data_IF_467580690582
#
_entry.id   IF_467580690582
#
_cell.length_a   1.000
_cell.length_b   1.000
_cell.length_c   1.000
_cell.angle_alpha   90.00
_cell.angle_beta   90.00
_cell.angle_gamma   90.00
#
_symmetry.space_group_name_H-M   'P 1'
#
loop_
_entity.id
_entity.type
_entity.pdbx_description
1 polymer ?
#
# COMPACT_ATOMS: atom_id res chain seq x y z
N UNK A 1 34.63 40.89 30.06
CA UNK A 1 34.51 40.75 29.16
C UNK A 1 35.43 39.75 28.52
N UNK A 2 34.39 38.09 28.31
CA UNK A 2 35.18 37.17 27.93
C UNK A 2 33.83 36.31 27.60
N UNK A 3 33.92 36.13 26.03
CA UNK A 3 32.11 35.86 25.31
C UNK A 3 31.60 34.88 26.50
N UNK A 4 30.16 35.21 25.96
CA UNK A 4 29.12 33.92 25.94
C UNK A 4 29.41 32.94 25.29
N UNK A 5 29.51 31.57 25.77
CA UNK A 5 29.73 30.63 24.69
C UNK A 5 28.81 29.42 24.97
N UNK A 6 28.13 29.50 23.75
CA UNK A 6 27.02 28.29 23.24
C UNK A 6 26.65 27.43 24.40
N UNK A 7 24.86 28.51 24.80
CA UNK A 7 24.45 26.41 25.47
C UNK A 7 24.07 25.61 24.47
N UNK A 8 25.01 24.39 24.47
CA UNK A 8 25.32 23.46 23.54
C UNK A 8 23.38 22.42 23.92
N UNK A 9 23.00 22.77 23.09
CA UNK A 9 21.39 22.29 23.11
C UNK A 9 21.63 20.84 23.46
N UNK A 10 21.09 20.28 24.81
CA UNK A 10 20.61 18.87 25.33
C UNK A 10 19.51 18.12 24.65
N UNK A 11 20.42 17.51 23.20
CA UNK A 11 20.21 17.03 22.14
C UNK A 11 19.19 15.69 23.20
N UNK A 12 18.11 15.20 22.49
CA UNK A 12 17.73 14.10 22.48
C UNK A 12 17.95 12.58 21.37
N UNK A 13 18.04 11.49 21.74
CA UNK A 13 18.20 10.58 20.98
C UNK A 13 18.16 8.93 21.66
N UNK A 14 17.22 8.22 20.54
CA UNK A 14 17.73 6.62 21.13
C UNK A 14 18.77 6.24 21.00
N UNK A 15 19.74 6.78 20.14
CA UNK A 15 21.10 5.69 19.85
C UNK A 15 22.40 6.51 20.09
N UNK A 16 22.90 6.60 20.89
CA UNK A 16 24.37 7.16 21.02
C UNK A 16 25.69 5.77 21.10
N UNK A 17 27.05 6.77 20.64
CA UNK A 17 27.96 6.18 20.64
C UNK A 17 28.92 7.24 21.71
N UNK A 18 29.40 6.25 22.71
CA UNK A 18 30.51 6.74 23.47
C UNK A 18 31.92 6.00 23.61
N UNK A 19 32.84 7.07 23.66
CA UNK A 19 34.93 6.82 23.73
C UNK A 19 34.81 6.90 24.64
N UNK A 20 35.38 5.34 25.53
CA UNK A 20 36.14 6.20 26.87
C UNK A 20 37.72 5.76 26.34
N UNK A 21 38.55 7.26 26.85
CA UNK A 21 39.69 6.85 26.63
C UNK A 21 40.57 7.02 27.99
N UNK A 22 41.82 6.19 27.85
CA UNK A 22 42.19 5.18 28.82
C UNK A 22 43.67 6.38 29.29
N UNK A 23 43.53 7.67 28.76
CA UNK A 23 44.90 7.93 29.20
C UNK A 23 45.62 8.04 30.67
N UNK A 24 44.82 8.19 31.68
CA UNK A 24 44.89 8.29 32.65
C UNK A 24 44.61 7.03 33.70
N UNK A 25 44.32 5.82 33.34
CA UNK A 25 43.85 4.19 34.09
C UNK A 25 44.68 3.45 33.36
N UNK A 26 45.40 2.60 34.61
CA UNK A 26 46.47 1.34 34.28
C UNK A 26 45.51 0.27 34.34
N UNK A 27 43.52 0.60 34.32
CA UNK A 27 43.10 -0.84 33.85
C UNK A 27 41.49 -0.66 33.85
N UNK A 28 41.06 -1.43 32.84
CA UNK A 28 39.81 -1.51 32.46
C UNK A 28 38.85 -1.75 33.68
N UNK A 29 37.74 -0.96 34.19
CA UNK A 29 36.84 -1.66 35.02
C UNK A 29 35.84 -2.10 33.89
N UNK A 30 35.41 -3.26 33.21
CA UNK A 30 34.57 -3.06 32.80
C UNK A 30 32.88 -3.99 33.12
N UNK A 31 32.92 -4.12 34.57
CA UNK A 31 32.18 -4.06 35.76
C UNK A 31 31.61 -2.34 36.01
N UNK A 32 32.51 -1.66 35.95
CA UNK A 32 31.95 -0.76 36.44
C UNK A 32 31.12 0.16 34.94
N UNK A 33 31.39 -0.53 33.60
CA UNK A 33 30.84 0.18 32.74
C UNK A 33 29.64 -0.77 31.99
N UNK A 34 29.34 -1.73 32.59
CA UNK A 34 28.45 -2.81 33.10
C UNK A 34 27.06 -2.11 33.57
N UNK A 35 27.52 -1.71 34.67
CA UNK A 35 26.77 -1.09 36.18
C UNK A 35 26.09 -0.01 35.42
N UNK A 36 27.07 1.36 35.07
CA UNK A 36 26.57 2.59 34.58
C UNK A 36 25.43 2.17 33.26
N UNK A 37 26.04 1.60 32.32
CA UNK A 37 24.58 0.71 31.09
C UNK A 37 23.47 0.65 32.07
N UNK A 38 23.65 -0.23 33.37
CA UNK A 38 22.25 -0.97 33.48
C UNK A 38 21.49 0.33 33.88
N UNK A 39 22.06 1.13 35.14
CA UNK A 39 21.59 2.25 35.48
C UNK A 39 20.56 3.37 34.74
N UNK A 40 20.88 3.07 33.76
CA UNK A 40 20.10 4.04 32.26
C UNK A 40 18.79 2.99 31.85
N UNK A 41 18.19 2.78 32.56
CA UNK A 41 16.46 2.23 31.97
C UNK A 41 15.85 2.08 31.15
N UNK A 42 16.61 3.00 29.86
CA UNK A 42 15.88 2.88 28.65
C UNK A 42 16.97 2.35 27.90
N UNK A 43 17.99 2.06 27.93
CA UNK A 43 18.91 1.32 27.47
C UNK A 43 18.41 -0.09 27.19
N UNK A 44 17.83 -0.62 26.06
CA UNK A 44 17.52 -2.17 25.80
C UNK A 44 18.89 -3.00 25.19
N UNK A 45 19.49 -2.59 24.16
CA UNK A 45 20.72 -3.14 23.64
C UNK A 45 21.98 -2.34 24.00
N UNK A 46 23.21 -2.90 24.01
CA UNK A 46 24.38 -2.45 23.74
C UNK A 46 25.63 -3.03 23.50
N UNK A 47 26.47 -2.77 22.89
CA UNK A 47 27.56 -3.87 22.46
C UNK A 47 28.51 -2.63 22.87
N UNK A 48 29.99 -3.62 23.21
CA UNK A 48 31.30 -2.57 23.32
C UNK A 48 32.20 -3.28 22.62
N UNK A 49 33.77 -2.78 22.30
CA UNK A 49 34.86 -3.23 22.01
C UNK A 49 35.63 -2.51 22.27
N UNK A 50 37.07 -2.96 22.93
CA UNK A 50 38.16 -2.31 22.78
C UNK A 50 39.55 -2.16 21.84
N UNK A 51 39.57 -1.02 22.30
CA UNK A 51 40.52 -0.65 20.25
C UNK A 51 41.99 0.46 20.65
N UNK A 52 43.08 -0.48 20.16
CA UNK A 52 44.22 0.61 20.15
C UNK A 52 44.50 1.32 19.01
N UNK A 53 44.44 2.92 19.60
CA UNK A 53 45.18 4.08 18.74
C UNK A 53 45.78 3.99 17.57
N UNK A 54 46.12 3.50 16.58
CA UNK A 54 47.22 3.07 15.61
C UNK A 54 48.44 4.56 15.80
N UNK A 55 48.18 5.92 16.56
CA UNK A 55 49.19 6.98 16.16
C UNK A 55 49.75 7.26 18.14
N UNK A 56 48.63 6.46 19.16
CA UNK A 56 49.39 7.21 20.69
C UNK A 56 49.25 6.09 21.51
N UNK A 57 49.00 4.54 20.72
CA UNK A 57 49.00 3.22 21.43
C UNK A 57 48.14 3.21 22.63
N UNK A 58 47.08 4.50 22.69
CA UNK A 58 46.58 4.55 24.03
C UNK A 58 45.19 3.63 23.71
N UNK A 59 44.65 2.80 24.92
CA UNK A 59 43.68 2.00 24.56
C UNK A 59 42.01 2.69 24.83
N UNK A 60 41.53 2.32 24.25
CA UNK A 60 39.79 3.26 24.26
C UNK A 60 38.75 2.05 24.27
N UNK A 61 37.68 2.07 24.47
CA UNK A 61 36.09 1.49 24.66
C UNK A 61 35.42 2.18 23.75
N UNK A 62 34.43 1.67 22.94
CA UNK A 62 33.76 2.02 21.78
C UNK A 62 32.67 1.59 22.37
N UNK A 63 31.59 2.11 22.47
CA UNK A 63 30.27 1.60 23.17
C UNK A 63 29.14 2.25 22.34
N UNK A 64 28.43 1.04 22.17
CA UNK A 64 26.98 1.50 21.39
C UNK A 64 25.71 1.76 22.31
N UNK A 65 25.13 2.03 22.31
CA UNK A 65 23.70 1.87 23.24
C UNK A 65 22.39 2.25 22.18
N UNK A 66 21.45 1.02 22.25
CA UNK A 66 20.62 1.55 22.02
C UNK A 66 19.27 1.39 23.15
N UNK A 67 18.00 2.96 23.05
CA UNK A 67 16.95 2.50 23.82
C UNK A 67 15.81 2.79 23.44
N UNK A 68 15.42 1.97 24.38
CA UNK A 68 13.67 1.96 24.08
C UNK A 68 12.86 3.67 23.99
N UNK A 69 13.46 4.59 24.50
CA UNK A 69 12.62 6.09 24.50
C UNK A 69 14.01 6.84 24.86
N UNK A 70 13.78 7.92 23.96
CA UNK A 70 14.84 9.23 24.01
C UNK A 70 15.23 9.47 25.07
N UNK A 71 16.58 9.43 24.96
CA UNK A 71 17.67 10.01 26.54
C UNK A 71 18.22 11.23 26.01
N UNK A 72 17.95 12.09 26.90
CA UNK A 72 19.30 13.22 26.68
C UNK A 72 20.35 13.20 26.75
N UNK A 73 21.27 13.81 26.03
CA UNK A 73 23.03 14.31 25.99
C UNK A 73 23.77 14.26 27.59
N UNK A 74 22.77 15.17 28.47
CA UNK A 74 23.18 14.67 29.78
C UNK A 74 23.05 14.04 30.31
N UNK A 75 22.18 13.22 30.39
CA UNK A 75 22.06 12.26 31.08
C UNK A 75 22.74 11.25 30.92
N UNK A 76 23.30 10.39 29.50
CA UNK A 76 24.18 9.87 29.19
C UNK A 76 25.57 10.47 29.77
N UNK A 77 26.01 11.66 29.36
CA UNK A 77 27.40 12.44 30.23
C UNK A 77 27.04 12.50 31.44
N UNK A 78 26.34 12.13 32.35
CA UNK A 78 26.27 11.98 33.61
C UNK A 78 26.92 10.60 34.01
N UNK A 79 26.16 9.70 33.55
CA UNK A 79 27.33 8.14 33.64
C UNK A 79 28.38 8.33 33.21
N UNK A 80 28.86 8.67 31.94
CA UNK A 80 30.41 8.57 31.58
C UNK A 80 30.47 10.26 31.02
N UNK A 81 31.21 10.86 32.67
CA UNK A 81 31.79 12.15 32.72
C UNK A 81 33.09 12.36 31.60
N UNK A 82 33.78 11.06 31.49
CA UNK A 82 35.06 11.50 30.73
C UNK A 82 34.77 11.08 29.53
N UNK A 83 33.46 10.49 28.98
CA UNK A 83 33.24 9.59 27.63
C UNK A 83 32.98 11.06 26.66
N UNK A 84 33.93 10.81 25.27
CA UNK A 84 33.14 11.51 24.34
C UNK A 84 32.01 10.70 23.70
N UNK A 85 30.82 11.43 23.89
CA UNK A 85 29.18 10.98 23.34
C UNK A 85 29.08 12.05 22.42
N UNK A 86 28.35 11.01 21.29
CA UNK A 86 28.14 11.39 19.86
C UNK A 86 26.49 10.43 19.43
N UNK A 87 25.76 10.94 18.89
CA UNK A 87 24.17 10.60 18.65
C UNK A 87 24.95 9.48 17.27
N UNK A 88 24.37 8.40 17.69
CA UNK A 88 24.53 7.05 16.52
C UNK A 88 23.72 7.57 15.50
N UNK A 89 24.60 7.77 14.00
CA UNK A 89 23.74 7.63 12.80
C UNK A 89 23.64 6.11 12.25
N UNK A 90 22.65 5.88 11.55
CA UNK A 90 22.60 4.70 10.62
C UNK A 90 21.47 3.85 11.24
N UNK A 91 21.85 2.22 10.70
CA UNK A 91 20.48 1.61 11.75
C UNK A 91 21.43 0.65 13.55
N UNK A 92 20.92 0.33 14.22
CA UNK A 92 21.87 -0.50 14.98
C UNK A 92 22.66 -1.80 14.93
N UNK A 93 22.07 -2.44 13.75
CA UNK A 93 23.12 -2.98 13.03
C UNK A 93 24.45 -2.74 12.23
N UNK A 94 24.46 -1.54 11.94
CA UNK A 94 25.67 -0.63 11.13
C UNK A 94 26.38 -0.64 12.29
N UNK A 95 25.64 0.36 13.32
CA UNK A 95 26.57 0.41 14.60
C UNK A 95 27.20 -0.92 15.50
N UNK A 96 26.48 -1.95 15.44
CA UNK A 96 27.35 -3.21 15.76
C UNK A 96 28.51 -3.56 15.65
N UNK A 97 28.22 -3.48 14.00
CA UNK A 97 29.19 -3.86 13.24
C UNK A 97 30.15 -2.97 13.17
N UNK A 98 30.06 -1.41 13.34
CA UNK A 98 30.99 -0.57 13.35
C UNK A 98 31.76 -0.70 14.24
N UNK A 99 31.41 -0.84 15.77
CA UNK A 99 31.84 -0.97 16.99
C UNK A 99 32.70 -2.48 17.17
N UNK A 100 32.41 -3.69 16.48
CA UNK A 100 32.79 -5.19 15.82
C UNK A 100 33.83 -4.87 14.79
N UNK A 101 34.14 -3.70 14.22
CA UNK A 101 34.87 -3.62 12.87
C UNK A 101 34.46 -4.57 12.06
N UNK A 102 33.42 -5.11 12.01
CA UNK A 102 33.49 -6.30 10.86
C UNK A 102 32.45 -5.49 9.88
N UNK A 103 32.73 -7.02 8.38
CA UNK A 103 32.65 -6.40 7.38
C UNK A 103 32.97 -5.29 6.55
N UNK A 104 31.98 -4.53 5.99
CA UNK A 104 32.51 -3.43 5.41
C UNK A 104 33.70 -2.25 5.72
N UNK A 105 33.72 -2.77 7.45
CA UNK A 105 34.96 -2.24 8.07
C UNK A 105 36.11 -3.01 8.19
N UNK A 106 36.17 -3.88 7.75
CA UNK A 106 36.83 -5.09 8.11
C UNK A 106 38.41 -4.87 7.05
N UNK A 107 38.14 -4.30 5.84
CA UNK A 107 39.12 -3.84 5.02
C UNK A 107 39.27 -2.36 5.02
N UNK A 108 39.45 -1.85 6.40
CA UNK A 108 39.16 -0.17 7.09
C UNK A 108 40.82 -0.34 7.19
N UNK A 109 41.34 0.47 6.84
CA UNK A 109 43.08 0.25 7.67
C UNK A 109 42.75 0.76 8.81
N UNK A 110 42.04 1.13 9.43
CA UNK A 110 41.97 1.68 10.95
C UNK A 110 41.03 0.00 11.81
N UNK A 111 40.55 -1.29 10.98
CA UNK A 111 39.93 -2.33 11.39
C UNK A 111 41.30 -2.82 12.63
N UNK A 112 42.71 -2.75 11.79
CA UNK A 112 43.30 -3.31 12.98
C UNK A 112 43.64 -2.69 13.96
N UNK A 113 42.91 -1.61 14.89
CA UNK A 113 42.68 -1.50 16.50
C UNK A 113 42.18 -1.95 16.98
N UNK A 114 40.77 -3.00 16.56
CA UNK A 114 39.95 -3.54 17.37
C UNK A 114 40.85 -4.83 18.20
N UNK A 115 40.35 -5.12 19.20
CA UNK A 115 41.02 -6.34 19.86
C UNK A 115 40.50 -7.48 19.85
N UNK A 116 40.57 -8.24 19.14
CA UNK A 116 40.03 -9.74 18.59
C UNK A 116 39.58 -10.58 20.30
N UNK A 117 38.46 -10.58 20.53
CA UNK A 117 37.95 -11.48 21.43
C UNK A 117 37.23 -10.08 22.49
N UNK A 118 37.20 -9.09 22.27
CA UNK A 118 37.04 -7.73 23.26
C UNK A 118 35.55 -7.45 23.41
N UNK A 119 35.22 -8.11 21.94
CA UNK A 119 33.48 -7.39 21.39
C UNK A 119 32.76 -8.43 22.85
N UNK A 120 31.56 -7.66 23.37
CA UNK A 120 30.54 -7.94 23.91
C UNK A 120 28.86 -7.19 23.66
N UNK A 121 27.97 -8.05 23.48
CA UNK A 121 26.65 -7.52 23.44
C UNK A 121 26.18 -8.09 24.71
N UNK A 122 24.58 -7.24 24.56
CA UNK A 122 23.98 -7.25 25.91
C UNK A 122 22.57 -6.63 25.35
N UNK A 123 21.27 -7.49 26.09
CA UNK A 123 20.09 -7.69 25.69
C UNK A 123 19.58 -7.33 24.21
N UNK A 124 18.47 -7.54 23.49
CA UNK A 124 17.58 -7.46 22.48
C UNK A 124 18.36 -6.58 21.69
N UNK A 125 18.63 -6.29 19.99
CA UNK A 125 18.65 -5.37 19.47
C UNK A 125 16.99 -4.68 18.80
N UNK A 126 16.99 -3.62 19.19
CA UNK A 126 15.84 -2.90 18.29
C UNK A 126 15.68 -3.56 17.10
N UNK A 127 14.28 -4.12 16.22
CA UNK A 127 14.37 -3.99 15.01
C UNK A 127 14.15 -2.82 14.55
N UNK A 128 14.81 -2.27 13.56
CA UNK A 128 14.71 -0.91 13.16
C UNK A 128 14.10 -1.23 11.90
N UNK A 129 12.84 -0.69 11.59
CA UNK A 129 12.03 -1.32 10.13
C UNK A 129 12.88 -0.10 9.58
N UNK A 130 13.92 -0.14 8.70
CA UNK A 130 14.33 0.59 7.78
C UNK A 130 13.37 0.69 6.56
N UNK A 131 11.71 0.57 6.15
CA UNK A 131 10.87 0.23 5.64
C UNK A 131 9.90 1.03 5.00
N UNK A 132 9.82 2.89 5.57
CA UNK A 132 8.84 3.23 5.03
C UNK A 132 8.29 3.14 4.11
N UNK A 133 9.75 3.63 2.79
CA UNK A 133 9.64 3.63 1.63
C UNK A 133 9.49 2.19 1.23
N UNK A 134 9.98 1.21 1.30
CA UNK A 134 9.92 0.02 1.10
C UNK A 134 8.50 -0.63 0.70
N UNK A 135 7.65 -0.37 2.03
CA UNK A 135 6.51 -0.63 2.04
C UNK A 135 5.55 0.02 1.54
N UNK A 136 5.35 1.16 1.38
CA UNK A 136 4.75 2.07 -0.11
C UNK A 136 4.98 1.65 -1.30
N UNK A 137 6.05 1.19 -1.56
CA UNK A 137 6.30 0.60 -2.62
C UNK A 137 5.90 -0.52 -3.27
N UNK A 138 5.80 -1.68 -2.38
CA UNK A 138 5.68 -3.01 -2.12
C UNK A 138 3.49 -2.74 -1.80
N UNK A 139 3.11 -1.64 -1.21
CA UNK A 139 1.90 -1.72 -1.93
C UNK A 139 1.43 -1.33 -2.85
N UNK A 140 1.94 -0.13 -3.27
CA UNK A 140 2.02 0.58 -5.29
C UNK A 140 2.01 -0.71 -5.95
N UNK A 141 3.03 -1.60 -6.25
CA UNK A 141 2.82 -3.24 -6.88
C UNK A 141 2.04 -3.89 -6.72
N UNK A 142 1.62 -4.70 -4.92
CA UNK A 142 0.14 -5.50 -4.84
C UNK A 142 -1.30 -4.62 -5.69
N UNK A 143 -1.47 -3.60 -5.34
CA UNK A 143 -2.91 -3.07 -6.16
C UNK A 143 -1.99 -2.43 -7.66
N UNK A 144 -1.42 -2.58 -8.04
CA UNK A 144 -0.74 -2.61 -9.81
C UNK A 144 -1.10 -4.18 -10.12
N UNK A 145 -0.66 -5.06 -9.15
CA UNK A 145 -0.88 -6.70 -9.50
C UNK A 145 -2.54 -7.11 -9.28
N UNK A 146 -3.48 -5.98 -9.21
CA UNK A 146 -4.44 -6.21 -9.48
C UNK A 146 -5.01 -7.10 -7.83
N UNK A 147 -4.37 -7.00 -6.84
CA UNK A 147 -4.94 -7.83 -5.79
C UNK A 147 -6.18 -6.75 -4.90
N UNK A 148 -6.75 -7.72 -4.22
CA UNK A 148 -7.87 -7.39 -3.32
C UNK A 148 -7.93 -6.53 -2.34
N UNK A 149 -8.19 -5.88 -2.08
CA UNK A 149 -8.28 -5.14 -0.51
C UNK A 149 -8.27 -6.31 0.91
N UNK A 150 -9.06 -7.55 0.30
CA UNK A 150 -8.57 -8.49 1.84
C UNK A 150 -7.37 -9.17 1.55
N UNK A 151 -6.68 -9.54 0.21
CA UNK A 151 -5.56 -9.89 0.18
C UNK A 151 -4.41 -8.95 0.49
N UNK A 152 -4.41 -7.69 0.33
CA UNK A 152 -3.36 -6.46 0.85
C UNK A 152 -3.39 -6.84 2.27
N UNK A 153 -4.63 -6.71 3.02
CA UNK A 153 -4.74 -7.01 4.43
C UNK A 153 -4.39 -7.77 4.96
N UNK A 154 -4.16 -8.83 4.17
CA UNK A 154 -3.68 -10.61 4.36
C UNK A 154 -2.08 -10.75 4.77
N UNK A 155 -1.26 -9.73 3.61
CA UNK A 155 -0.21 -9.72 3.42
C UNK A 155 0.39 -8.96 4.54
N UNK A 156 -0.41 -7.44 4.90
CA UNK A 156 0.27 -6.70 6.32
C UNK A 156 -1.26 -5.79 7.05
N UNK A 157 -1.60 -6.19 8.00
CA UNK A 157 -2.33 -5.65 8.22
C UNK A 157 -2.83 -3.80 8.66
N UNK A 158 -1.19 -3.31 8.92
CA UNK A 158 -0.75 -1.86 9.26
C UNK A 158 -1.35 -1.55 8.24
N UNK A 159 -1.84 -1.65 6.44
CA UNK A 159 -2.45 -0.94 5.52
C UNK A 159 -4.10 -0.82 5.79
N UNK A 160 -4.73 -1.33 6.59
CA UNK A 160 -5.88 -0.96 7.09
C UNK A 160 -6.12 0.30 7.74
N UNK A 161 -5.26 1.20 7.86
CA UNK A 161 -5.34 2.78 7.61
C UNK A 161 -5.16 3.52 6.72
N UNK A 162 -5.00 2.81 5.55
CA UNK A 162 -4.55 3.18 4.25
C UNK A 162 -5.74 3.18 3.20
N UNK A 163 -6.38 2.36 3.42
CA UNK A 163 -7.48 1.75 2.72
C UNK A 163 -7.97 2.34 1.94
N UNK A 164 -8.34 4.28 2.25
CA UNK A 164 -9.16 5.06 1.57
C UNK A 164 -7.77 5.35 -0.22
N UNK A 165 -6.75 5.45 0.49
CA UNK A 165 -5.40 5.91 -0.11
C UNK A 165 -5.43 4.59 -1.53
N UNK A 166 -5.24 3.40 -1.09
CA UNK A 166 -5.41 2.47 -1.77
C UNK A 166 -6.01 2.29 -2.61
N UNK A 167 -7.69 2.36 -2.12
CA UNK A 167 -8.78 2.98 -3.62
C UNK A 167 -8.39 4.32 -4.64
N UNK A 168 -7.51 5.26 -4.36
CA UNK A 168 -7.04 6.09 -5.00
C UNK A 168 -6.12 5.95 -6.01
N UNK A 169 -5.69 5.20 -5.33
CA UNK A 169 -3.99 5.05 -6.48
C UNK A 169 -4.58 3.89 -7.51
N UNK A 170 -5.45 2.90 -6.85
CA UNK A 170 -6.37 1.58 -7.66
C UNK A 170 -6.94 2.40 -8.91
N UNK A 171 -7.92 3.67 -8.39
CA UNK A 171 -8.24 4.64 -9.45
C UNK A 171 -7.44 5.27 -10.79
N UNK A 172 -5.96 5.70 -10.01
CA UNK A 172 -5.31 6.37 -11.12
C UNK A 172 -4.81 5.54 -11.30
N UNK A 173 -4.33 4.21 -11.57
CA UNK A 173 -3.84 3.08 -12.49
C UNK A 173 -3.96 2.73 -13.56
N UNK A 174 -5.97 2.64 -12.78
CA UNK A 174 -6.81 2.41 -13.88
C UNK A 174 -7.47 3.44 -14.88
N UNK A 175 -7.37 4.80 -14.50
CA UNK A 175 -7.57 5.95 -15.49
C UNK A 175 -6.11 5.93 -16.46
N UNK A 176 -4.78 5.88 -15.71
CA UNK A 176 -3.64 5.73 -16.69
C UNK A 176 -4.08 4.29 -17.67
N UNK A 177 -4.19 3.45 -17.53
CA UNK A 177 -4.40 2.07 -18.36
C UNK A 177 -5.69 2.19 -19.50
N UNK A 178 -6.06 2.90 -19.24
CA UNK A 178 -7.09 3.16 -20.16
C UNK A 178 -7.61 4.23 -20.59
N UNK A 179 -6.86 5.37 -20.37
CA UNK A 179 -6.56 6.65 -21.60
C UNK A 179 -6.68 6.84 -22.68
N UNK A 180 -5.87 5.73 -23.14
CA UNK A 180 -5.34 5.29 -24.38
C UNK A 180 -5.58 4.77 -25.45
N UNK A 181 -6.41 4.03 -24.61
CA UNK A 181 -7.08 2.35 -24.92
C UNK A 181 -8.39 2.19 -25.34
N UNK A 182 -8.72 1.95 -26.53
CA UNK A 182 -10.02 1.81 -27.03
C UNK A 182 -10.30 0.21 -26.58
N UNK A 183 -11.44 0.47 -25.90
CA UNK A 183 -12.17 -0.99 -25.32
C UNK A 183 -12.66 -1.52 -26.54
N UNK A 184 -12.75 -3.08 -26.27
CA UNK A 184 -13.16 -3.84 -27.70
C UNK A 184 -14.52 -4.24 -27.05
N UNK A 185 -15.57 -3.59 -26.81
CA UNK A 185 -17.14 -3.70 -26.49
C UNK A 185 -17.57 -5.09 -27.37
N UNK A 186 -18.57 -5.76 -26.01
CA UNK A 186 -18.99 -6.90 -26.56
C UNK A 186 -20.36 -6.89 -25.48
N UNK A 187 -21.62 -6.66 -26.62
CA UNK A 187 -23.18 -5.55 -26.15
C UNK A 187 -23.96 -7.00 -26.46
N UNK A 188 -24.67 -7.21 -25.39
CA UNK A 188 -25.61 -8.18 -25.23
C UNK A 188 -27.14 -7.57 -24.82
N UNK A 189 -27.90 -7.64 -25.55
CA UNK A 189 -29.38 -7.02 -25.15
C UNK A 189 -30.44 -8.13 -24.65
N UNK A 190 -30.52 -8.32 -23.22
CA UNK A 190 -31.11 -9.88 -23.20
C UNK A 190 -32.54 -9.58 -22.88
N UNK A 191 -33.48 -10.10 -22.78
CA UNK A 191 -35.17 -9.33 -22.87
C UNK A 191 -36.02 -10.59 -22.50
N UNK A 192 -36.69 -10.76 -21.89
CA UNK A 192 -37.88 -11.57 -21.63
C UNK A 192 -39.00 -11.25 -20.34
N UNK A 193 -39.87 -12.33 -20.10
CA UNK A 193 -40.88 -11.95 -19.25
C UNK A 193 -40.40 -12.20 -18.07
N UNK A 194 -40.76 -11.36 -16.67
CA UNK A 194 -40.01 -11.20 -15.62
C UNK A 194 -40.37 -12.90 -15.25
N UNK A 195 -39.42 -13.33 -14.26
CA UNK A 195 -39.40 -14.48 -13.68
C UNK A 195 -38.76 -15.57 -14.13
N UNK A 196 -38.16 -15.40 -15.50
CA UNK A 196 -37.45 -15.90 -16.19
C UNK A 196 -35.53 -16.60 -16.14
N UNK A 197 -35.28 -15.84 -15.12
CA UNK A 197 -34.02 -15.98 -14.36
C UNK A 197 -32.87 -15.06 -15.04
N UNK A 198 -33.75 -14.13 -16.40
CA UNK A 198 -32.05 -13.21 -16.84
C UNK A 198 -31.15 -12.92 -16.12
N UNK A 199 -31.30 -12.30 -14.88
CA UNK A 199 -30.33 -11.39 -14.11
C UNK A 199 -29.29 -12.49 -13.49
N UNK A 200 -29.91 -14.18 -13.09
CA UNK A 200 -29.31 -15.07 -12.50
C UNK A 200 -28.81 -15.80 -13.97
N UNK A 201 -28.93 -15.71 -14.79
CA UNK A 201 -28.38 -16.33 -15.92
C UNK A 201 -26.68 -15.71 -16.30
N UNK A 202 -27.01 -14.06 -16.10
CA UNK A 202 -26.08 -13.08 -16.53
C UNK A 202 -25.05 -13.64 -15.40
N UNK A 203 -25.06 -13.52 -14.33
CA UNK A 203 -24.41 -13.50 -13.14
C UNK A 203 -23.47 -14.80 -12.79
N UNK A 204 -24.78 -15.79 -13.57
CA UNK A 204 -23.55 -17.29 -12.84
C UNK A 204 -22.42 -17.23 -14.17
N UNK A 205 -22.97 -16.84 -15.11
CA UNK A 205 -22.39 -17.21 -16.84
C UNK A 205 -20.92 -15.75 -16.96
N UNK A 206 -21.02 -14.64 -16.19
CA UNK A 206 -20.20 -14.26 -16.23
C UNK A 206 -18.93 -13.76 -14.94
N UNK A 207 -19.70 -14.77 -13.60
CA UNK A 207 -19.03 -14.56 -12.08
C UNK A 207 -19.54 -13.01 -11.49
N UNK A 208 -19.64 -13.67 -10.50
CA UNK A 208 -20.14 -12.63 -9.55
C UNK A 208 -19.32 -11.64 -9.54
N UNK A 209 -17.96 -11.80 -9.03
CA UNK A 209 -16.97 -10.68 -8.93
C UNK A 209 -16.63 -9.46 -9.51
N UNK A 210 -16.61 -10.46 -11.43
CA UNK A 210 -16.24 -9.76 -12.62
C UNK A 210 -17.55 -8.67 -12.89
N UNK A 211 -18.72 -9.31 -12.16
CA UNK A 211 -19.83 -8.20 -12.60
C UNK A 211 -20.03 -7.15 -11.86
N UNK A 212 -20.85 -5.92 -12.38
CA UNK A 212 -20.82 -4.63 -11.96
C UNK A 212 -22.73 -4.63 -12.26
N UNK A 213 -23.83 -4.79 -11.43
CA UNK A 213 -24.73 -4.89 -11.61
C UNK A 213 -25.36 -3.44 -11.33
N UNK A 214 -26.28 -2.76 -12.37
CA UNK A 214 -26.89 -1.20 -11.93
C UNK A 214 -28.09 -2.08 -12.01
N UNK A 215 -29.23 -1.71 -10.84
CA UNK A 215 -30.31 -1.88 -10.56
C UNK A 215 -30.65 -0.32 -9.83
N UNK A 216 -29.94 0.81 -9.94
CA UNK A 216 -30.60 1.71 -9.23
C UNK A 216 -29.72 2.46 -10.69
N UNK A 217 -30.88 3.81 -11.01
CA UNK A 217 -30.16 4.91 -12.25
C UNK A 217 -29.88 5.88 -11.35
N UNK A 218 -30.28 6.66 -10.62
CA UNK A 218 -30.02 8.10 -9.75
C UNK A 218 -28.35 8.40 -9.93
N UNK A 219 -27.49 7.24 -8.98
CA UNK A 219 -26.30 7.00 -8.54
C UNK A 219 -25.45 5.62 -9.35
N UNK A 220 -25.90 5.27 -10.99
CA UNK A 220 -25.86 3.95 -11.22
C UNK A 220 -24.27 3.60 -11.14
N UNK A 221 -22.91 4.58 -10.63
CA UNK A 221 -21.66 3.97 -11.21
C UNK A 221 -20.99 4.26 -9.36
N UNK A 222 -21.55 5.02 -8.33
CA UNK A 222 -20.93 4.99 -7.18
C UNK A 222 -19.88 3.96 -6.63
N UNK A 223 -20.63 2.81 -6.66
CA UNK A 223 -20.11 1.38 -6.23
C UNK A 223 -19.12 0.65 -7.29
N UNK A 224 -18.98 1.08 -8.81
CA UNK A 224 -17.72 0.43 -9.60
C UNK A 224 -16.63 0.78 -9.05
N UNK A 225 -15.54 -0.06 -9.47
CA UNK A 225 -14.33 -0.34 -8.87
C UNK A 225 -13.45 -1.31 -10.10
N UNK A 226 -14.28 -0.93 -11.13
CA UNK A 226 -13.33 -1.55 -12.24
C UNK A 226 -13.77 -2.77 -13.02
N UNK A 227 -14.84 -3.24 -12.19
CA UNK A 227 -15.42 -4.54 -12.97
C UNK A 227 -15.33 -4.72 -14.26
N UNK A 228 -14.99 -6.21 -15.16
CA UNK A 228 -15.15 -6.10 -16.31
C UNK A 228 -16.45 -6.40 -17.21
N UNK A 229 -17.39 -6.88 -16.45
CA UNK A 229 -18.66 -6.91 -16.91
C UNK A 229 -19.98 -5.74 -16.28
N UNK A 230 -20.28 -4.71 -17.17
CA UNK A 230 -21.21 -3.97 -16.53
C UNK A 230 -22.77 -5.16 -16.84
N UNK A 231 -23.58 -4.59 -16.26
CA UNK A 231 -25.19 -5.12 -16.18
C UNK A 231 -26.00 -4.14 -15.82
N UNK A 232 -26.45 -3.57 -16.94
CA UNK A 232 -27.86 -2.46 -16.58
C UNK A 232 -28.75 -3.46 -16.49
N UNK A 233 -29.65 -3.90 -15.01
CA UNK A 233 -30.73 -4.51 -14.89
C UNK A 233 -31.93 -3.81 -14.89
N UNK A 234 -33.17 -4.60 -15.15
CA UNK A 234 -34.23 -4.14 -15.37
C UNK A 234 -34.38 -2.77 -16.37
N UNK A 235 -33.47 -2.56 -17.30
CA UNK A 235 -33.27 -1.41 -18.24
C UNK A 235 -34.82 -1.27 -18.86
N UNK A 236 -35.28 -0.11 -18.89
CA UNK A 236 -36.64 0.26 -19.75
C UNK A 236 -36.16 1.96 -19.83
N UNK A 237 -34.88 2.34 -20.75
CA UNK A 237 -34.84 3.52 -21.45
C UNK A 237 -35.01 4.74 -20.32
N UNK A 238 -34.11 4.28 -18.57
CA UNK A 238 -33.70 5.26 -17.57
C UNK A 238 -32.75 6.35 -17.86
N UNK A 239 -31.52 5.42 -18.49
CA UNK A 239 -30.73 6.59 -18.83
C UNK A 239 -31.10 7.34 -20.33
N UNK A 240 -30.12 8.64 -20.83
CA UNK A 240 -30.60 9.50 -21.90
C UNK A 240 -30.00 8.46 -23.06
N UNK A 241 -30.26 8.69 -24.39
CA UNK A 241 -29.64 7.59 -25.72
C UNK A 241 -28.43 8.31 -25.81
N UNK A 242 -28.15 9.53 -25.53
CA UNK A 242 -26.62 10.12 -25.15
C UNK A 242 -25.49 9.18 -24.59
N UNK A 243 -26.05 9.07 -23.35
CA UNK A 243 -25.40 8.65 -21.67
C UNK A 243 -25.13 7.10 -22.49
N UNK A 244 -26.60 6.40 -22.77
CA UNK A 244 -26.49 5.01 -23.20
C UNK A 244 -25.31 4.83 -24.15
N UNK A 245 -25.47 5.61 -25.52
CA UNK A 245 -24.27 5.17 -26.68
C UNK A 245 -22.86 5.44 -26.15
N UNK A 246 -22.57 6.41 -25.09
CA UNK A 246 -21.36 6.38 -24.71
C UNK A 246 -21.30 5.64 -23.46
N UNK A 247 -21.82 4.92 -23.08
CA UNK A 247 -21.96 3.95 -22.55
C UNK A 247 -20.82 2.39 -22.81
N UNK A 248 -21.63 2.35 -24.21
CA UNK A 248 -21.49 1.42 -25.01
C UNK A 248 -20.60 1.42 -25.70
N UNK A 249 -19.80 2.78 -26.00
CA UNK A 249 -18.84 3.27 -26.82
C UNK A 249 -17.34 2.42 -26.50
N UNK A 250 -16.61 2.10 -27.03
CA UNK A 250 -14.86 1.86 -27.00
C UNK A 250 -14.16 3.05 -26.32
N UNK A 251 -14.33 4.18 -26.61
CA UNK A 251 -13.28 5.54 -25.91
C UNK A 251 -13.58 5.34 -24.33
N UNK A 252 -11.96 5.90 -23.97
CA UNK A 252 -11.97 6.22 -23.03
C UNK A 252 -12.96 6.65 -22.32
N UNK A 253 -13.31 6.36 -21.00
CA UNK A 253 -15.34 7.18 -20.91
C UNK A 253 -14.58 7.41 -19.20
N UNK A 254 -15.23 8.50 -18.19
CA UNK A 254 -15.62 8.41 -16.89
C UNK A 254 -16.81 8.55 -16.87
N UNK A 255 -16.86 7.65 -15.83
CA UNK A 255 -18.35 7.29 -15.39
C UNK A 255 -18.34 8.43 -14.00
N UNK A 256 -19.47 9.53 -14.14
CA UNK A 256 -19.64 10.38 -12.97
C UNK A 256 -20.36 9.30 -11.92
N UNK A 257 -20.45 10.19 -11.22
CA UNK A 257 -20.35 9.65 -9.42
C UNK A 257 -20.34 10.91 -8.57
N UNK A 258 -20.87 10.40 -7.46
CA UNK A 258 -21.01 11.89 -6.12
C UNK A 258 -19.51 12.16 -6.16
N UNK A 259 -18.89 11.31 -5.23
CA UNK A 259 -18.00 11.67 -4.63
C UNK A 259 -16.43 11.61 -5.75
N UNK A 260 -16.55 11.09 -6.30
CA UNK A 260 -15.50 10.81 -7.39
C UNK A 260 -15.20 9.88 -8.44
N UNK A 261 -15.41 10.44 -9.91
CA UNK A 261 -15.61 10.22 -11.22
C UNK A 261 -14.81 8.89 -11.26
N UNK A 262 -15.55 7.48 -11.74
CA UNK A 262 -14.58 6.38 -12.00
C UNK A 262 -14.27 6.01 -13.61
N UNK A 263 -12.99 5.37 -14.04
CA UNK A 263 -12.78 4.94 -15.23
C UNK A 263 -13.56 3.68 -15.64
N UNK A 264 -13.94 3.74 -16.97
CA UNK A 264 -14.93 2.90 -17.16
C UNK A 264 -13.88 1.53 -17.81
N UNK A 265 -13.70 0.78 -17.33
CA UNK A 265 -13.16 -0.64 -17.57
C UNK A 265 -13.47 -1.96 -18.20
N UNK A 266 -14.89 -1.85 -18.47
CA UNK A 266 -15.59 -3.11 -18.50
C UNK A 266 -15.63 -2.84 -19.90
N UNK A 267 -15.78 -4.23 -20.78
CA UNK A 267 -15.17 -4.51 -22.29
C UNK A 267 -16.91 -5.55 -22.52
N UNK A 268 -17.53 -5.97 -21.62
CA UNK A 268 -18.75 -6.57 -21.74
C UNK A 268 -19.68 -5.89 -21.05
N UNK A 269 -20.88 -5.47 -21.72
CA UNK A 269 -22.14 -5.21 -21.20
C UNK A 269 -23.48 -5.79 -21.53
N UNK A 270 -24.04 -6.24 -20.35
CA UNK A 270 -25.58 -6.96 -20.73
C UNK A 270 -26.09 -5.43 -20.22
N UNK A 271 -27.57 -5.72 -21.13
CA UNK A 271 -28.99 -4.73 -21.27
C UNK A 271 -30.01 -5.81 -21.26
N UNK A 272 -30.47 -5.92 -19.45
CA UNK A 272 -31.38 -6.90 -19.26
C UNK A 272 -32.33 -6.31 -19.06
N UNK A 273 -34.11 -6.66 -19.99
CA UNK A 273 -35.23 -5.83 -19.80
C UNK A 273 -36.26 -6.84 -20.02
N UNK A 274 -37.15 -6.96 -19.58
CA UNK A 274 -38.42 -6.98 -19.91
C UNK A 274 -39.32 -6.56 -20.47
N UNK A 275 -38.83 -5.28 -21.69
CA UNK A 275 -39.12 -5.36 -23.44
C UNK A 275 -37.99 -5.72 -23.89
N UNK A 276 -38.63 -5.64 -25.27
CA UNK A 276 -38.17 -6.34 -26.43
C UNK A 276 -37.48 -4.63 -26.68
N UNK A 277 -35.99 -4.85 -27.69
CA UNK A 277 -35.54 -4.05 -27.94
C UNK A 277 -35.74 -2.69 -28.46
N UNK A 278 -37.03 -3.17 -29.93
CA UNK A 278 -37.86 -2.25 -30.33
C UNK A 278 -39.17 -1.54 -29.41
N UNK A 279 -39.42 -1.51 -28.45
CA UNK A 279 -39.69 -1.01 -27.31
C UNK A 279 -39.15 -0.02 -26.90
N UNK A 280 -37.84 0.40 -27.01
CA UNK A 280 -36.88 0.73 -25.88
C UNK A 280 -37.16 2.40 -26.93
N UNK A 281 -37.25 3.25 -25.97
CA UNK A 281 -36.85 4.59 -26.59
C UNK A 281 -38.02 5.28 -27.94
N UNK A 282 -39.37 4.90 -27.87
CA UNK A 282 -40.29 5.06 -29.23
C UNK A 282 -40.04 6.55 -29.46
N UNK A 283 -39.84 7.36 -28.61
CA UNK A 283 -39.75 9.25 -29.31
C UNK A 283 -38.51 9.54 -29.84
N UNK A 284 -37.07 8.69 -29.58
CA UNK A 284 -36.31 8.79 -30.17
C UNK A 284 -36.42 8.05 -31.29
N UNK A 285 -36.74 6.90 -31.52
CA UNK A 285 -37.01 6.10 -32.77
C UNK A 285 -37.54 7.13 -34.08
N UNK A 286 -38.62 7.56 -33.63
CA UNK A 286 -39.38 8.52 -34.20
C UNK A 286 -38.80 9.86 -34.95
N UNK A 287 -38.18 10.32 -33.65
CA UNK A 287 -37.60 11.77 -33.95
C UNK A 287 -36.07 12.12 -34.25
N UNK A 288 -35.61 10.71 -33.89
CA UNK A 288 -34.09 10.74 -34.01
C UNK A 288 -33.66 9.38 -34.30
N UNK A 289 -34.00 9.13 -35.59
CA UNK A 289 -34.04 7.73 -36.32
C UNK A 289 -32.37 7.51 -36.52
N UNK A 290 -31.49 8.20 -36.95
CA UNK A 290 -29.84 7.88 -36.70
C UNK A 290 -29.25 7.75 -35.57
N UNK A 291 -30.01 8.31 -34.08
CA UNK A 291 -29.05 8.57 -32.87
C UNK A 291 -29.76 6.74 -32.85
N UNK A 292 -30.61 6.19 -32.75
CA UNK A 292 -31.39 4.98 -32.97
C UNK A 292 -30.92 3.89 -33.73
N UNK A 293 -30.31 4.11 -34.95
CA UNK A 293 -29.43 3.37 -35.53
C UNK A 293 -28.37 3.34 -34.82
N UNK A 294 -27.49 4.49 -33.92
CA UNK A 294 -26.48 4.11 -33.81
C UNK A 294 -26.43 3.65 -32.31
N UNK A 295 -27.35 3.38 -31.97
CA UNK A 295 -27.54 2.28 -30.59
C UNK A 295 -27.66 0.63 -31.31
N UNK A 296 -28.44 0.47 -32.24
CA UNK A 296 -28.26 -1.05 -33.02
C UNK A 296 -26.96 -1.01 -33.33
N UNK A 297 -25.78 -0.34 -33.82
CA UNK A 297 -24.69 -0.84 -34.57
C UNK A 297 -23.96 -0.91 -33.24
N UNK A 298 -24.17 -0.57 -31.90
CA UNK A 298 -23.46 -0.97 -30.84
C UNK A 298 -23.41 -2.22 -29.59
N UNK A 299 -25.05 -2.96 -30.00
CA UNK A 299 -25.70 -4.08 -29.55
C UNK A 299 -25.25 -5.14 -30.91
N UNK A 300 -24.43 -6.07 -30.05
CA UNK A 300 -24.15 -7.45 -30.97
C UNK A 300 -24.74 -8.21 -31.21
N UNK A 301 -25.59 -8.64 -30.06
CA UNK A 301 -26.43 -9.57 -29.78
C UNK A 301 -27.60 -9.47 -28.66
N UNK A 302 -28.45 -9.89 -29.61
CA UNK A 302 -29.95 -10.11 -29.09
C UNK A 302 -30.65 -11.12 -28.40
N UNK A 303 -30.92 -11.79 -27.28
CA UNK A 303 -31.24 -12.98 -26.87
C UNK A 303 -32.64 -12.87 -26.18
N UNK A 304 -34.04 -13.33 -26.86
CA UNK A 304 -34.79 -13.58 -26.14
C UNK A 304 -34.85 -14.73 -24.42
N UNK A 305 -34.99 -14.69 -23.31
CA UNK A 305 -34.87 -15.15 -22.61
C UNK A 305 -36.63 -15.68 -22.52
N UNK A 306 -36.94 -17.12 -22.82
CA UNK A 306 -38.42 -17.83 -22.60
C UNK A 306 -38.04 -18.77 -21.29
N UNK A 307 -39.85 -18.59 -20.84
CA UNK A 307 -39.67 -19.38 -19.18
C UNK A 307 -39.78 -20.63 -19.98
N UNK A 308 -38.71 -21.27 -18.94
CA UNK A 308 -38.35 -23.10 -19.20
C UNK A 308 -39.83 -23.80 -19.22
N UNK A 309 -40.42 -23.99 -20.46
CA UNK A 309 -41.97 -25.15 -20.27
C UNK A 309 -41.85 -26.40 -19.22
N UNK A 310 -41.69 -26.31 -18.12
CA UNK A 310 -41.72 -26.94 -17.17
C UNK A 310 -42.92 -27.53 -17.01
N UNK A 311 -43.51 -28.55 -17.48
CA UNK A 311 -44.87 -29.63 -17.26
C UNK A 311 -46.19 -29.17 -17.30
N UNK A 312 -46.19 -28.78 -18.63
CA UNK A 312 -47.69 -29.07 -19.16
C UNK A 312 -47.83 -30.63 -19.39
N UNK A 313 -47.52 -31.84 -18.15
CA UNK A 313 -48.33 -32.98 -18.23
C UNK A 313 -48.89 -33.43 -16.80
N UNK A 314 -49.66 -32.93 -16.21
CA UNK A 314 -50.50 -33.89 -15.28
C UNK A 314 -52.07 -33.26 -15.86
N UNK A 315 -51.95 -34.97 -16.36
CA UNK A 315 -53.35 -35.66 -16.93
C UNK A 315 -54.30 -35.64 -15.09
N UNK A 316 -55.52 -35.56 -15.70
CA UNK A 316 -56.56 -35.99 -14.93
C UNK A 316 -57.85 -36.64 -15.33
#
# INVERSE_FOLDING_TARGET
MIRDGDKLKDTQSRKWQITLNLKSKKQIDLALIKKELSEIKAVQYYCYAQEIGLKEHTPHIHIFIACSSPVRFSTIKRHFPEGHIEQARGSCEENKRYVQKSGKWEDDPKADTSIKGTFEEWGEMPVERQGARSDLDLLYQLVKDGKSNFEILEENSDYLLRLTDIERVRQTVKAEEFRTTFRNMEVTYLWGRTGTGKTRYVMEKEGYSAVYRVSEYEHPFDSYTGQETLVLDEYRSQLKISELLNLLDGYPLELRCRYANKTACFTKVWIISNLALQAQYPIIQQEQPETWKALLRRIHKIVELQPTRSGLNKSH
#
